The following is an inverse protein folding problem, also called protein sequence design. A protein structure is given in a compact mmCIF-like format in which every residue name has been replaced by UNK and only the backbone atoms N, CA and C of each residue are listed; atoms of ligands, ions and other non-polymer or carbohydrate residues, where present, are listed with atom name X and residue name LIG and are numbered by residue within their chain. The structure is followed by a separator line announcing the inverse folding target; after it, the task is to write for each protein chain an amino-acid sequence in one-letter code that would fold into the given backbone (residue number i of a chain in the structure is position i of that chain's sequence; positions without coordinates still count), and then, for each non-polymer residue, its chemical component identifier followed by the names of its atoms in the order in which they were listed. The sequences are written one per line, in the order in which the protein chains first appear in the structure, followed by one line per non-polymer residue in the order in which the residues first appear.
data_IF_922856653159
#
_entry.id   IF_922856653159
#
_cell.length_a   1.000
_cell.length_b   1.000
_cell.length_c   1.000
_cell.angle_alpha   90.00
_cell.angle_beta   90.00
_cell.angle_gamma   90.00
#
_symmetry.space_group_name_H-M   'P 1'
#
loop_
_entity.id
_entity.type
_entity.pdbx_description
1 polymer ?
#
# COMPACT_ATOMS: atom_id res chain seq x y z
N UNK A 1 -34.03 -51.27 -55.14
CA UNK A 1 -33.85 -51.81 -53.75
C UNK A 1 -32.12 -51.40 -53.41
N UNK A 2 -32.11 -50.26 -52.93
CA UNK A 2 -31.50 -49.96 -51.12
C UNK A 2 -30.07 -50.65 -50.85
N UNK A 3 -29.28 -49.99 -50.25
CA UNK A 3 -29.10 -48.65 -49.38
C UNK A 3 -27.78 -48.22 -49.50
N UNK A 4 -27.38 -46.66 -49.43
CA UNK A 4 -26.78 -45.91 -48.71
C UNK A 4 -26.41 -46.49 -47.89
N UNK A 5 -25.38 -46.41 -47.26
CA UNK A 5 -24.96 -46.54 -45.52
C UNK A 5 -24.36 -45.18 -45.42
N UNK A 6 -25.27 -44.35 -44.65
CA UNK A 6 -24.86 -43.18 -43.93
C UNK A 6 -24.51 -43.46 -42.38
N UNK A 7 -23.08 -42.51 -42.44
CA UNK A 7 -22.36 -42.78 -40.73
C UNK A 7 -23.16 -41.98 -40.15
N UNK A 8 -23.70 -41.97 -39.03
CA UNK A 8 -23.88 -40.50 -37.87
C UNK A 8 -22.82 -39.64 -37.43
N UNK A 9 -22.40 -38.59 -37.79
CA UNK A 9 -21.31 -37.42 -37.45
C UNK A 9 -21.79 -37.94 -35.76
N UNK A 10 -20.86 -38.11 -35.15
CA UNK A 10 -20.77 -38.07 -33.10
C UNK A 10 -20.84 -36.33 -32.80
N UNK A 11 -21.61 -35.46 -32.89
CA UNK A 11 -21.21 -34.21 -32.51
C UNK A 11 -21.08 -33.76 -30.88
N UNK A 12 -19.69 -34.27 -30.68
CA UNK A 12 -19.20 -33.46 -29.16
C UNK A 12 -19.52 -32.54 -28.83
N UNK A 13 -21.02 -32.12 -27.85
CA UNK A 13 -21.18 -31.06 -27.09
C UNK A 13 -20.38 -30.68 -26.18
N UNK A 14 -19.30 -29.58 -26.21
CA UNK A 14 -18.73 -29.49 -25.59
C UNK A 14 -19.19 -28.06 -24.60
N UNK A 15 -19.95 -28.58 -23.65
CA UNK A 15 -20.93 -27.90 -22.88
C UNK A 15 -19.70 -27.00 -21.91
N UNK A 16 -19.06 -25.96 -22.06
CA UNK A 16 -18.30 -25.06 -21.32
C UNK A 16 -19.33 -24.52 -20.35
N UNK A 17 -19.17 -24.81 -19.48
CA UNK A 17 -20.34 -24.71 -17.86
C UNK A 17 -19.24 -23.52 -17.88
N UNK A 18 -20.57 -21.84 -18.13
CA UNK A 18 -20.26 -20.85 -17.26
C UNK A 18 -19.77 -21.20 -15.74
N UNK A 19 -18.48 -21.16 -14.99
CA UNK A 19 -18.78 -21.40 -13.66
C UNK A 19 -18.79 -19.69 -13.49
N UNK A 20 -19.75 -19.52 -12.67
CA UNK A 20 -20.00 -17.99 -12.02
C UNK A 20 -18.42 -17.70 -11.48
N UNK A 21 -18.19 -16.81 -11.71
CA UNK A 21 -16.78 -16.42 -10.60
C UNK A 21 -17.30 -15.90 -9.74
N UNK A 22 -16.96 -16.36 -8.35
CA UNK A 22 -17.47 -16.30 -7.12
C UNK A 22 -15.94 -15.07 -7.13
N UNK A 23 -16.84 -13.91 -6.94
CA UNK A 23 -15.68 -12.37 -6.52
C UNK A 23 -16.07 -12.72 -5.01
N UNK A 24 -14.76 -13.22 -4.60
CA UNK A 24 -14.42 -12.78 -3.10
C UNK A 24 -14.66 -11.40 -2.64
N UNK A 25 -15.03 -11.20 -1.48
CA UNK A 25 -15.40 -10.28 -0.70
C UNK A 25 -13.76 -9.70 -0.81
N UNK A 26 -13.38 -8.17 -1.44
CA UNK A 26 -12.42 -7.74 -1.05
C UNK A 26 -11.78 -7.91 0.56
N UNK A 27 -10.92 -8.16 0.99
CA UNK A 27 -10.48 -8.18 2.51
C UNK A 27 -10.37 -6.49 2.88
N UNK A 28 -11.00 -6.27 4.08
CA UNK A 28 -11.14 -5.42 4.87
C UNK A 28 -10.49 -5.31 6.05
N UNK A 29 -9.30 -4.81 6.38
CA UNK A 29 -8.42 -4.44 7.76
C UNK A 29 -9.73 -4.16 9.09
N UNK A 30 -9.46 -5.17 9.96
CA UNK A 30 -10.47 -4.57 11.00
C UNK A 30 -10.11 -3.79 11.96
N UNK A 31 -10.43 -2.47 12.88
CA UNK A 31 -10.42 -1.42 13.28
C UNK A 31 -9.28 -1.83 14.37
N UNK A 32 -7.76 -0.78 14.17
CA UNK A 32 -6.45 -1.20 14.96
C UNK A 32 -5.61 -1.64 13.54
N UNK A 33 -4.54 -2.05 14.59
CA UNK A 33 -3.53 -2.61 14.03
C UNK A 33 -3.18 -3.90 13.53
N UNK A 34 -4.55 -4.80 13.15
CA UNK A 34 -4.52 -5.89 13.10
C UNK A 34 -4.67 -6.45 11.59
N UNK A 35 -3.82 -5.71 10.58
CA UNK A 35 -3.72 -5.88 9.17
C UNK A 35 -2.82 -6.87 9.03
N UNK A 36 -3.45 -7.74 7.96
CA UNK A 36 -2.96 -9.11 7.70
C UNK A 36 -1.43 -8.22 6.17
N UNK A 37 -0.57 -9.24 6.45
CA UNK A 37 0.45 -8.40 5.73
C UNK A 37 0.68 -9.72 5.12
N UNK A 38 1.02 -9.51 3.36
CA UNK A 38 1.09 -10.80 2.63
C UNK A 38 2.39 -10.38 1.43
N UNK A 39 2.98 -11.17 0.75
CA UNK A 39 3.78 -11.05 -0.11
C UNK A 39 3.91 -10.38 -1.36
N UNK A 40 4.43 -9.62 -1.78
CA UNK A 40 4.00 -9.29 -3.18
C UNK A 40 3.35 -9.66 -4.47
N UNK A 41 4.07 -10.92 -4.24
CA UNK A 41 3.48 -11.62 -5.67
C UNK A 41 1.94 -12.55 -5.05
N UNK A 42 1.43 -12.52 -3.78
CA UNK A 42 0.43 -12.76 -3.57
C UNK A 42 -0.63 -11.89 -4.03
N UNK A 43 -0.22 -10.61 -4.07
CA UNK A 43 -1.38 -9.76 -4.48
C UNK A 43 -1.07 -9.09 -6.11
N UNK A 44 0.09 -9.57 -6.72
CA UNK A 44 -0.03 -9.64 -8.42
C UNK A 44 1.09 -8.43 -7.84
N UNK A 45 1.82 -8.06 -7.28
CA UNK A 45 2.64 -7.64 -7.69
C UNK A 45 3.85 -8.23 -7.77
N UNK A 46 5.60 -7.15 -8.59
CA UNK A 46 6.34 -8.02 -8.32
C UNK A 46 7.38 -7.62 -7.38
N UNK A 47 7.89 -8.61 -6.74
CA UNK A 47 8.64 -8.54 -5.15
C UNK A 47 10.13 -7.41 -5.21
N UNK A 48 10.69 -7.57 -6.49
CA UNK A 48 11.93 -7.10 -6.77
C UNK A 48 11.85 -5.54 -6.82
N UNK A 49 10.94 -5.28 -7.72
CA UNK A 49 10.93 -3.88 -7.74
C UNK A 49 10.10 -3.46 -6.95
N UNK A 50 9.08 -3.63 -6.21
CA UNK A 50 9.10 -3.41 -5.23
C UNK A 50 9.63 -3.36 -4.09
N UNK A 51 10.82 -4.16 -4.22
CA UNK A 51 12.13 -3.40 -3.25
C UNK A 51 13.16 -2.58 -3.37
N UNK A 52 12.84 -2.41 -4.76
CA UNK A 52 13.66 -1.11 -5.38
C UNK A 52 13.10 0.12 -5.26
N UNK A 53 11.74 0.04 -4.87
CA UNK A 53 11.00 0.98 -4.64
C UNK A 53 11.31 1.67 -3.51
N UNK A 54 11.23 0.63 -1.82
CA UNK A 54 11.61 1.04 -1.35
C UNK A 54 13.28 1.54 -0.45
N UNK A 55 13.81 0.64 -1.28
CA UNK A 55 15.48 1.48 -1.26
C UNK A 55 15.64 3.07 -1.80
N UNK A 56 14.93 3.16 -3.06
CA UNK A 56 14.32 4.50 -3.23
C UNK A 56 14.32 5.46 -2.53
N UNK A 57 12.87 5.29 -1.82
CA UNK A 57 12.58 5.67 -0.45
C UNK A 57 13.15 5.88 0.70
N UNK A 58 14.27 5.15 0.86
CA UNK A 58 15.21 5.03 2.23
C UNK A 58 16.33 6.38 1.91
N UNK A 59 16.58 6.19 0.55
CA UNK A 59 17.91 6.60 -0.08
C UNK A 59 17.57 8.41 -0.31
N UNK A 60 16.38 8.62 -0.55
CA UNK A 60 15.66 9.93 -0.99
C UNK A 60 14.61 10.62 0.70
N UNK A 61 15.09 10.14 1.66
CA UNK A 61 14.78 10.68 2.71
C UNK A 61 14.57 12.50 3.21
N UNK A 62 13.68 13.27 3.43
CA UNK A 62 13.65 14.32 3.60
C UNK A 62 15.20 14.82 4.00
N UNK A 63 15.56 16.02 3.25
CA UNK A 63 16.74 16.06 3.98
C UNK A 63 16.68 17.54 5.15
N UNK A 64 15.46 17.47 5.62
CA UNK A 64 15.31 18.53 6.86
C UNK A 64 15.75 18.14 8.06
N UNK A 65 16.21 19.03 8.92
CA UNK A 65 16.52 18.55 10.61
C UNK A 65 15.96 17.33 11.09
N UNK A 66 16.45 16.68 11.28
CA UNK A 66 15.35 15.35 12.68
C UNK A 66 14.73 16.18 13.43
N UNK A 67 15.67 16.92 14.19
CA UNK A 67 14.88 18.05 15.31
C UNK A 67 13.45 18.90 14.77
N UNK A 68 12.57 18.73 14.82
CA UNK A 68 11.55 18.89 14.60
C UNK A 68 11.43 20.76 14.47
N UNK A 69 11.74 21.32 16.23
CA UNK A 69 12.04 22.39 16.88
C UNK A 69 12.91 23.36 15.44
N UNK A 70 14.24 22.57 15.59
CA UNK A 70 14.92 23.02 14.55
C UNK A 70 14.59 23.61 13.09
N UNK A 71 14.02 22.56 12.46
CA UNK A 71 13.01 22.92 11.24
C UNK A 71 12.00 23.64 11.37
N UNK A 72 11.29 23.79 12.22
CA UNK A 72 10.18 24.99 12.20
C UNK A 72 10.93 26.48 12.60
N UNK A 73 11.57 26.22 13.28
CA UNK A 73 12.81 27.53 12.86
C UNK A 73 12.98 28.22 12.23
N UNK A 74 13.89 27.30 11.56
CA UNK A 74 14.51 27.36 10.40
C UNK A 74 13.67 27.87 8.89
N UNK A 75 12.24 27.17 8.89
CA UNK A 75 11.38 27.39 8.01
C UNK A 75 10.52 28.93 8.37
N UNK A 76 9.97 29.04 9.35
CA UNK A 76 8.92 29.52 9.77
C UNK A 76 9.16 30.66 11.36
N UNK A 77 10.41 30.37 11.46
CA UNK A 77 10.70 31.14 13.02
C UNK A 77 10.99 32.95 12.71
N UNK A 78 10.80 33.13 11.42
CA UNK A 78 11.60 34.71 10.75
C UNK A 78 9.86 35.67 10.77
N UNK A 79 8.63 34.44 10.65
CA UNK A 79 7.22 35.01 10.45
C UNK A 79 6.85 35.48 11.97
N UNK A 80 6.08 36.31 11.50
CA UNK A 80 5.00 37.34 12.64
C UNK A 80 4.53 36.02 13.85
N UNK A 81 4.39 35.83 15.17
CA UNK A 81 3.96 34.87 15.73
C UNK A 81 4.78 33.04 14.75
N UNK A 82 5.49 33.47 14.47
CA UNK A 82 6.80 32.04 13.89
C UNK A 82 7.19 31.14 14.80
N UNK A 83 6.87 30.88 16.15
CA UNK A 83 7.92 30.62 17.24
C UNK A 83 7.09 29.46 17.15
N UNK A 84 7.89 28.17 17.87
CA UNK A 84 6.86 27.18 18.00
C UNK A 84 5.85 27.01 19.51
N UNK A 85 4.84 26.22 18.85
CA UNK A 85 4.08 26.49 20.25
C UNK A 85 3.68 24.47 20.47
N UNK A 86 3.56 24.47 22.09
CA UNK A 86 3.33 22.96 22.54
C UNK A 86 5.05 22.19 21.96
N UNK A 87 4.90 20.60 22.24
CA UNK A 87 5.67 19.77 21.98
C UNK A 87 6.20 19.41 20.81
N UNK A 88 7.71 19.83 20.84
CA UNK A 88 8.07 19.13 19.30
C UNK A 88 8.74 17.86 19.81
N UNK A 89 9.01 16.71 18.75
CA UNK A 89 9.69 15.51 18.81
C UNK A 89 11.19 15.24 17.95
N UNK A 90 11.62 14.83 18.44
CA UNK A 90 12.49 14.52 17.28
C UNK A 90 12.38 13.40 16.07
N UNK A 91 12.01 13.30 15.18
CA UNK A 91 11.80 12.31 13.92
C UNK A 91 12.43 11.51 14.28
N UNK A 92 11.94 10.01 14.02
CA UNK A 92 12.62 8.79 13.97
C UNK A 92 13.54 8.77 12.12
N UNK A 93 13.94 8.07 11.78
CA UNK A 93 14.33 7.87 10.60
C UNK A 93 12.98 7.14 9.53
N UNK A 94 13.45 7.69 8.48
CA UNK A 94 12.18 7.04 7.24
C UNK A 94 11.69 6.00 7.76
N UNK A 95 10.07 6.20 7.36
CA UNK A 95 9.47 4.90 7.60
C UNK A 95 8.31 5.17 6.93
N UNK A 96 7.53 4.09 6.29
CA UNK A 96 6.73 4.18 5.33
C UNK A 96 6.01 2.44 5.44
N UNK A 97 4.99 2.41 4.48
CA UNK A 97 4.01 1.50 4.04
C UNK A 97 3.45 1.23 2.43
N UNK A 98 3.74 0.29 1.92
CA UNK A 98 2.81 0.05 0.87
C UNK A 98 1.75 -1.13 1.14
N UNK A 99 0.60 -0.37 1.34
CA UNK A 99 -0.61 -1.32 0.73
C UNK A 99 -1.47 -1.50 -0.82
N UNK A 100 -1.66 -2.53 -0.53
CA UNK A 100 -2.43 -3.23 -1.78
C UNK A 100 -3.44 -3.58 -1.28
N UNK A 101 -4.36 -3.77 -1.82
CA UNK A 101 -5.79 -4.77 -2.21
C UNK A 101 -6.25 -4.75 -0.47
N UNK A 102 -5.94 -3.85 0.53
CA UNK A 102 -6.15 -4.10 2.21
C UNK A 102 -5.11 -5.03 2.83
N UNK A 103 -4.00 -5.22 1.96
CA UNK A 103 -2.93 -5.91 2.61
C UNK A 103 -1.68 -5.28 3.19
N UNK A 104 -1.14 -4.84 3.62
CA UNK A 104 0.27 -4.93 3.60
C UNK A 104 1.42 -5.16 2.69
N UNK A 105 2.19 -4.76 2.24
CA UNK A 105 2.90 -5.77 1.05
C UNK A 105 4.00 -5.44 1.54
N UNK A 106 4.02 -4.26 1.74
CA UNK A 106 6.04 -3.73 2.69
C UNK A 106 5.71 -2.88 3.64
N UNK A 107 6.98 -3.22 4.89
CA UNK A 107 7.01 -2.06 5.29
C UNK A 107 8.37 -1.95 5.77
N UNK A 108 9.06 -0.51 5.95
CA UNK A 108 10.12 -0.22 6.25
C UNK A 108 10.53 1.04 7.64
N UNK A 109 11.86 0.86 8.43
CA UNK A 109 11.73 1.80 9.57
C UNK A 109 10.50 1.20 10.64
N UNK A 110 10.02 2.19 11.64
CA UNK A 110 9.21 1.97 12.46
C UNK A 110 8.03 2.74 12.27
N UNK A 111 7.19 1.95 11.81
CA UNK A 111 5.59 2.14 11.03
C UNK A 111 4.74 2.71 12.60
N UNK A 112 4.99 1.98 13.37
CA UNK A 112 4.33 2.25 14.81
C UNK A 112 4.58 3.82 15.37
N UNK A 113 5.87 4.46 15.29
CA UNK A 113 6.23 4.93 16.27
C UNK A 113 5.41 6.32 15.80
N UNK A 114 4.94 6.80 17.14
CA UNK A 114 3.75 8.11 16.67
C UNK A 114 5.13 9.03 16.84
N UNK A 115 4.78 10.00 15.22
CA UNK A 115 5.85 11.37 14.78
C UNK A 115 4.92 12.31 14.32
N UNK A 116 4.91 13.31 14.16
CA UNK A 116 4.94 14.97 13.96
C UNK A 116 4.51 14.66 12.72
N UNK A 117 2.94 14.51 12.36
CA UNK A 117 2.32 14.43 11.29
C UNK A 117 2.17 15.56 10.05
N UNK A 118 2.19 17.01 10.71
CA UNK A 118 2.24 17.99 10.12
C UNK A 118 0.58 18.26 9.97
N UNK A 119 0.91 18.78 8.33
CA UNK A 119 -0.10 19.02 7.46
C UNK A 119 -1.24 17.74 7.05
N UNK A 120 -1.05 16.19 7.35
CA UNK A 120 -1.69 15.45 7.14
C UNK A 120 -2.73 15.55 8.69
N UNK A 121 -2.35 16.40 9.65
CA UNK A 121 -3.65 16.10 10.02
C UNK A 121 -4.58 16.84 9.46
N UNK A 122 -4.59 17.76 8.76
CA UNK A 122 -5.27 18.39 7.87
C UNK A 122 -6.50 17.39 7.06
N UNK A 123 -5.95 16.25 6.42
CA UNK A 123 -7.21 15.27 6.16
C UNK A 123 -8.06 14.84 7.24
N UNK A 124 -7.65 15.03 8.48
CA UNK A 124 -8.89 14.29 9.64
C UNK A 124 -9.99 15.29 9.91
N UNK A 125 -9.89 16.70 9.45
CA UNK A 125 -10.80 17.67 9.38
C UNK A 125 -11.73 18.19 8.22
#
# INVERSE_FOLDING_TARGET
MTRRKTRPALVLAAALGLCPSVIAAQYVPDRGDAWETRLPEEVGMDGPRLGTAVEFALAHEAPQPRDQEEGKNRSFGREPFGFGIGPFKVRSGAAGMIVRHGYIVAEWGDTRRVDMAHSVTKSFL
#
